data_IF_046827498114
#
_entry.id   IF_046827498114
#
_cell.length_a   1.000
_cell.length_b   1.000
_cell.length_c   1.000
_cell.angle_alpha   90.00
_cell.angle_beta   90.00
_cell.angle_gamma   90.00
#
_symmetry.space_group_name_H-M   'P 1'
#
loop_
_entity.id
_entity.type
_entity.pdbx_description
1 polymer ?
#
# COMPACT_ATOMS: atom_id res chain seq x y z
N UNK A 1 9.88 -0.11 5.67
CA UNK A 1 11.16 0.28 4.96
C UNK A 1 11.37 -0.46 3.58
N UNK A 2 10.93 -1.86 4.17
CA UNK A 2 11.66 -2.66 3.18
C UNK A 2 10.48 -2.58 1.47
N UNK A 3 9.13 -1.80 1.24
CA UNK A 3 8.29 -1.98 0.37
C UNK A 3 9.04 -1.05 -0.48
N UNK A 4 9.69 0.18 0.23
CA UNK A 4 10.78 1.39 -0.34
C UNK A 4 11.89 0.73 -1.39
N UNK A 5 12.47 -0.42 -1.15
CA UNK A 5 13.30 -0.94 -1.78
C UNK A 5 12.69 -1.48 -2.71
N UNK A 6 11.73 -2.36 -2.83
CA UNK A 6 11.20 -2.97 -3.97
C UNK A 6 10.39 -1.56 -4.85
N UNK A 7 10.36 -0.31 -4.39
CA UNK A 7 9.69 0.93 -4.92
C UNK A 7 10.94 1.30 -6.23
N UNK A 8 12.04 1.15 -5.34
CA UNK A 8 13.24 2.04 -5.90
C UNK A 8 13.45 1.25 -7.26
N UNK A 9 13.67 -0.26 -7.41
CA UNK A 9 14.22 -1.36 -8.28
C UNK A 9 13.10 -0.92 -9.02
N UNK A 10 11.48 -1.08 -8.96
CA UNK A 10 10.04 -1.40 -9.65
C UNK A 10 10.35 -0.50 -10.60
N UNK A 11 10.06 1.36 -10.30
CA UNK A 11 10.38 2.32 -11.17
C UNK A 11 10.66 2.39 -11.92
N UNK A 12 12.42 2.65 -12.12
CA UNK A 12 12.74 2.51 -13.40
C UNK A 12 12.86 1.17 -14.22
N UNK A 13 12.21 -0.18 -13.68
CA UNK A 13 11.86 -0.95 -14.84
C UNK A 13 10.53 -1.13 -15.48
N UNK A 14 9.87 -0.46 -14.53
CA UNK A 14 8.98 -0.03 -15.11
C UNK A 14 8.53 0.83 -16.54
N UNK A 15 9.26 1.89 -15.80
CA UNK A 15 9.28 3.42 -16.93
C UNK A 15 10.21 2.87 -18.23
N UNK A 16 11.19 1.95 -18.32
CA UNK A 16 11.83 1.59 -19.37
C UNK A 16 11.04 0.48 -20.05
N UNK A 17 10.63 -0.14 -19.74
CA UNK A 17 9.88 -1.17 -20.20
C UNK A 17 8.73 -0.19 -21.01
N UNK A 18 7.60 0.57 -20.16
CA UNK A 18 6.71 1.42 -21.13
C UNK A 18 7.15 1.74 -21.94
N UNK A 19 8.41 2.72 -21.96
CA UNK A 19 8.98 3.40 -23.30
C UNK A 19 9.55 2.63 -24.27
N UNK A 20 9.80 1.20 -23.97
CA UNK A 20 9.94 0.22 -24.90
C UNK A 20 8.86 -0.62 -25.54
N UNK A 21 7.85 -0.43 -25.19
CA UNK A 21 6.22 -0.74 -25.61
C UNK A 21 6.08 -2.41 -25.19
N UNK A 22 7.08 -2.92 -24.20
CA UNK A 22 6.92 -4.52 -23.55
C UNK A 22 5.86 -4.38 -22.77
N UNK A 23 4.60 -4.51 -23.30
CA UNK A 23 3.30 -4.73 -22.05
C UNK A 23 3.52 -6.09 -21.54
N UNK A 24 4.46 -7.44 -21.65
CA UNK A 24 4.48 -8.67 -20.78
C UNK A 24 5.54 -8.65 -19.76
N UNK A 25 5.98 -7.67 -19.82
CA UNK A 25 7.24 -7.41 -18.98
C UNK A 25 6.64 -6.18 -17.77
N UNK A 26 5.88 -5.55 -18.18
CA UNK A 26 5.07 -4.39 -17.68
C UNK A 26 4.17 -5.41 -16.32
N UNK A 27 3.42 -6.08 -17.20
CA UNK A 27 2.29 -7.25 -16.23
C UNK A 27 3.39 -7.77 -15.40
N UNK A 28 4.42 -8.32 -15.93
CA UNK A 28 5.21 -9.52 -14.65
C UNK A 28 5.74 -8.99 -13.90
N UNK A 29 5.97 -7.08 -14.31
CA UNK A 29 6.68 -6.64 -13.04
C UNK A 29 5.79 -6.06 -12.09
N UNK A 30 4.47 -5.69 -12.36
CA UNK A 30 3.49 -5.31 -11.71
C UNK A 30 2.84 -6.70 -10.77
N UNK A 31 3.32 -7.93 -11.19
CA UNK A 31 2.44 -8.36 -10.57
C UNK A 31 3.55 -9.39 -9.52
N UNK A 32 4.97 -9.86 -9.84
CA UNK A 32 5.91 -9.99 -9.14
C UNK A 32 6.11 -8.69 -7.78
N UNK A 33 6.33 -7.41 -8.21
CA UNK A 33 6.53 -6.11 -6.90
C UNK A 33 5.13 -6.81 -6.11
N UNK A 34 4.24 -6.42 -6.33
CA UNK A 34 2.76 -6.88 -5.57
C UNK A 34 3.05 -8.33 -4.53
N UNK A 35 3.19 -9.11 -5.56
CA UNK A 35 3.10 -10.47 -4.53
C UNK A 35 4.76 -10.30 -3.66
N UNK A 36 5.46 -9.76 -4.18
CA UNK A 36 6.76 -9.66 -3.16
C UNK A 36 6.16 -8.43 -1.57
N UNK A 37 5.67 -7.56 -2.32
CA UNK A 37 4.84 -6.42 -1.18
C UNK A 37 4.05 -7.28 -0.11
N UNK A 38 3.58 -7.97 -0.83
CA UNK A 38 2.40 -8.67 -0.27
C UNK A 38 2.67 -10.16 0.82
N UNK A 39 3.95 -10.69 0.29
CA UNK A 39 4.39 -11.15 0.90
C UNK A 39 5.14 -10.70 2.25
N UNK A 40 6.19 -9.79 1.97
CA UNK A 40 6.86 -8.87 3.22
C UNK A 40 5.88 -8.28 4.17
N UNK A 41 4.82 -7.91 3.82
CA UNK A 41 3.83 -7.33 4.59
C UNK A 41 2.91 -8.75 5.39
N UNK A 42 2.62 -9.98 4.89
CA UNK A 42 2.23 -10.56 5.73
C UNK A 42 3.13 -11.42 6.81
N UNK A 43 4.15 -11.32 6.44
CA UNK A 43 5.64 -12.00 7.34
C UNK A 43 5.54 -10.56 8.44
N UNK A 44 5.38 -8.80 8.03
CA UNK A 44 5.08 -8.28 8.88
C UNK A 44 3.68 -8.53 10.18
N UNK A 45 3.12 -8.76 9.35
CA UNK A 45 1.36 -8.89 10.25
C UNK A 45 1.53 -10.08 11.07
N UNK A 46 2.36 -11.02 10.44
CA UNK A 46 2.82 -12.08 11.14
C UNK A 46 3.50 -12.20 12.77
N UNK A 47 4.76 -11.18 12.57
CA UNK A 47 5.19 -10.61 13.51
C UNK A 47 4.45 -9.75 14.78
N UNK A 48 3.82 -8.85 14.02
CA UNK A 48 3.05 -8.09 15.11
C UNK A 48 1.47 -8.72 15.62
N UNK A 49 1.10 -10.18 14.75
CA UNK A 49 0.05 -10.72 15.45
C UNK A 49 0.69 -11.79 16.81
N UNK A 50 1.79 -12.38 16.40
CA UNK A 50 2.38 -13.15 17.32
C UNK A 50 3.19 -12.79 18.70
N UNK A 51 3.77 -11.91 18.50
CA UNK A 51 5.07 -11.09 19.53
C UNK A 51 4.97 -9.70 19.62
N UNK A 52 3.85 -9.06 19.48
CA UNK A 52 3.77 -7.50 19.80
C UNK A 52 3.99 -7.60 20.90
N UNK A 53 3.95 -7.73 22.32
CA UNK A 53 4.39 -7.44 23.43
C UNK A 53 6.02 -7.40 23.49
N UNK A 54 6.53 -8.61 23.07
CA UNK A 54 8.29 -8.47 22.88
C UNK A 54 8.97 -7.12 21.94
N UNK A 55 7.83 -6.98 21.03
CA UNK A 55 8.20 -5.86 20.26
C UNK A 55 8.35 -4.25 20.80
N UNK A 56 6.93 -4.17 21.43
CA UNK A 56 7.14 -3.26 22.52
C UNK A 56 7.71 -2.95 23.66
N UNK A 57 8.44 -4.09 24.42
CA UNK A 57 9.41 -4.13 25.27
C UNK A 57 11.01 -3.72 24.65
N UNK A 58 11.15 -4.34 23.33
CA UNK A 58 12.30 -3.25 22.83
C UNK A 58 12.59 -2.05 22.46
N UNK A 59 11.22 -1.23 23.00
CA UNK A 59 11.16 -0.28 23.34
C UNK A 59 11.19 0.76 24.73
N UNK A 60 11.22 -0.52 25.33
CA UNK A 60 10.99 0.41 27.08
C UNK A 60 9.91 0.59 27.32
N UNK A 61 8.79 -0.42 26.47
CA UNK A 61 7.44 0.21 26.93
C UNK A 61 7.22 0.18 28.50
N UNK A 62 6.07 0.91 29.08
CA UNK A 62 5.20 1.45 30.44
C UNK A 62 4.60 -0.13 30.40
N UNK A 63 3.86 -0.57 31.22
CA UNK A 63 2.79 -1.53 31.29
C UNK A 63 1.92 -0.70 30.84
N UNK A 64 1.42 0.72 31.05
CA UNK A 64 0.21 1.16 30.36
C UNK A 64 -0.07 1.11 28.95
N UNK A 65 1.34 1.36 28.68
CA UNK A 65 1.84 1.49 26.68
C UNK A 65 2.00 0.01 26.54
N UNK A 66 1.81 -0.72 27.06
CA UNK A 66 1.93 -2.07 26.69
C UNK A 66 0.61 -2.98 26.38
N UNK A 67 -0.20 -2.56 27.41
CA UNK A 67 -1.71 -2.48 26.89
C UNK A 67 -2.55 -1.73 25.71
N UNK A 68 -2.40 -0.65 26.13
CA UNK A 68 -3.16 0.04 24.59
C UNK A 68 -2.25 -0.05 23.26
N UNK A 69 -0.93 -0.44 23.52
CA UNK A 69 0.06 -0.63 22.04
C UNK A 69 -0.24 -2.19 21.59
N UNK A 70 -0.48 -3.24 22.46
CA UNK A 70 -0.59 -4.43 22.06
C UNK A 70 -1.75 -4.71 21.11
N UNK A 71 -2.90 -3.88 21.90
CA UNK A 71 -4.37 -3.99 21.07
C UNK A 71 -3.89 -3.17 19.54
N UNK A 72 -3.43 -1.90 19.45
CA UNK A 72 -3.08 -0.86 18.78
C UNK A 72 -2.08 -1.50 17.46
N UNK A 73 -1.52 -2.38 17.72
CA UNK A 73 -0.25 -3.38 16.63
C UNK A 73 -1.34 -4.41 16.00
N UNK A 74 -2.21 -5.04 16.88
CA UNK A 74 -3.22 -6.16 16.08
C UNK A 74 -3.73 -5.63 15.68
N UNK A 75 -4.63 -4.84 15.85
CA UNK A 75 -5.77 -3.82 14.78
C UNK A 75 -4.94 -3.53 13.29
N UNK A 76 -4.04 -2.36 13.78
CA UNK A 76 -3.13 -1.63 12.56
C UNK A 76 -2.71 -2.57 11.77
N UNK A 77 -1.83 -3.71 12.42
CA UNK A 77 -1.13 -4.69 11.36
C UNK A 77 -2.47 -5.66 10.67
N UNK A 78 -3.28 -5.36 10.68
CA UNK A 78 -4.25 -6.16 9.39
C UNK A 78 -4.63 -5.08 8.39
N UNK A 79 -4.22 -4.01 8.13
CA UNK A 79 -4.67 -3.14 7.20
C UNK A 79 -2.63 -3.41 6.53
N UNK A 80 -1.81 -4.06 6.78
CA UNK A 80 -0.44 -3.98 6.18
C UNK A 80 -0.68 -4.90 4.66
N UNK A 81 -1.20 -5.87 4.72
CA UNK A 81 -1.79 -6.69 3.28
C UNK A 81 -2.16 -5.79 2.38
N UNK A 82 -3.37 -5.03 2.83
CA UNK A 82 -4.10 -3.67 1.49
C UNK A 82 -2.75 -2.55 1.65
N UNK A 83 -2.15 -2.51 2.81
CA UNK A 83 -1.03 -1.33 2.38
C UNK A 83 -0.10 -1.38 1.47
N UNK A 84 0.44 -2.61 1.64
CA UNK A 84 1.53 -3.06 0.50
C UNK A 84 1.05 -3.01 -1.16
N UNK A 85 -0.22 -3.76 -1.54
CA UNK A 85 -0.85 -3.21 -2.42
C UNK A 85 -0.57 -1.84 -2.86
N UNK A 86 -1.52 -1.08 -1.80
CA UNK A 86 -1.60 0.08 -2.87
C UNK A 86 -0.42 0.96 -2.60
N UNK A 87 0.70 0.94 -2.02
CA UNK A 87 1.97 1.53 -2.15
C UNK A 87 2.46 1.10 -3.77
N UNK A 88 2.67 -0.46 -3.52
CA UNK A 88 3.03 -0.78 -5.16
C UNK A 88 2.17 -0.52 -6.42
N UNK A 89 0.73 -0.10 -6.08
CA UNK A 89 0.49 -0.02 -7.34
C UNK A 89 -0.05 1.97 -7.46
N UNK A 90 0.28 2.41 -6.04
CA UNK A 90 0.54 4.10 -5.83
C UNK A 90 2.17 4.33 -7.65
N UNK A 91 3.31 3.91 -6.93
CA UNK A 91 4.28 3.86 -7.34
C UNK A 91 4.33 3.52 -9.16
N UNK A 92 3.38 2.18 -9.26
CA UNK A 92 3.22 2.09 -10.68
C UNK A 92 2.73 3.28 -11.49
N UNK A 93 1.30 3.61 -10.58
CA UNK A 93 0.55 5.19 -11.44
C UNK A 93 2.25 6.12 -11.56
N UNK A 94 2.74 6.42 -10.88
CA UNK A 94 4.12 7.45 -10.91
C UNK A 94 4.94 7.03 -12.04
N UNK A 95 5.26 5.89 -11.84
CA UNK A 95 6.20 5.20 -13.23
C UNK A 95 5.74 5.61 -14.40
N UNK A 96 4.52 5.13 -14.75
CA UNK A 96 3.60 5.79 -15.94
C UNK A 96 3.33 7.09 -16.41
N UNK A 97 3.92 7.82 -15.46
CA UNK A 97 4.05 9.37 -15.46
C UNK A 97 2.76 10.30 -14.75
N UNK A 98 1.78 9.30 -14.45
CA UNK A 98 0.42 9.55 -13.99
C UNK A 98 0.37 9.89 -12.28
N UNK A 99 1.53 10.82 -11.59
CA UNK A 99 1.49 11.05 -10.42
C UNK A 99 0.34 11.66 -9.98
N UNK A 100 -0.35 12.34 -10.09
CA UNK A 100 -1.65 13.23 -9.68
C UNK A 100 -2.82 11.74 -9.29
N UNK A 101 -2.61 10.49 -9.84
CA UNK A 101 -3.55 9.27 -9.20
C UNK A 101 -3.14 8.38 -7.81
N UNK A 102 -1.59 9.02 -7.93
CA UNK A 102 -0.72 8.46 -6.61
C UNK A 102 -0.99 10.20 -5.64
N UNK A 103 -1.34 10.55 -5.88
CA UNK A 103 -1.81 11.80 -5.45
C UNK A 103 -3.13 11.62 -4.16
N UNK A 104 -3.80 11.56 -5.42
CA UNK A 104 -5.78 11.29 -5.24
C UNK A 104 -5.60 9.96 -4.42
N UNK A 105 -4.59 8.61 -4.49
CA UNK A 105 -5.02 7.70 -3.51
C UNK A 105 -4.47 8.03 -2.52
N UNK A 106 -3.57 9.29 -2.20
CA UNK A 106 -2.96 9.32 -0.62
C UNK A 106 -4.12 10.35 0.23
N UNK A 107 -4.25 11.07 -1.09
CA UNK A 107 -5.39 12.65 -0.08
C UNK A 107 -6.56 11.71 0.52
N UNK A 108 -7.20 10.70 -0.56
CA UNK A 108 -8.14 9.87 -0.03
C UNK A 108 -8.28 8.98 0.34
N UNK A 109 -7.76 8.33 1.09
CA UNK A 109 -6.94 7.42 2.05
C UNK A 109 -6.53 8.26 3.85
N UNK A 110 -5.72 9.40 3.44
CA UNK A 110 -5.40 9.53 4.62
C UNK A 110 -5.84 10.84 5.07
N UNK A 111 -7.00 11.86 4.06
CA UNK A 111 -7.31 13.28 4.70
C UNK A 111 -8.85 13.08 4.40
N UNK A 112 -9.24 12.06 3.78
CA UNK A 112 -10.85 12.05 3.71
C UNK A 112 -11.68 10.58 4.01
N UNK A 113 -10.97 9.72 4.60
CA UNK A 113 -10.89 8.65 5.03
C UNK A 113 -10.39 9.00 6.78
N UNK A 114 -9.09 8.05 6.51
CA UNK A 114 -8.38 8.07 7.72
C UNK A 114 -8.63 8.76 8.66
N UNK A 115 -8.70 10.40 8.44
CA UNK A 115 -9.09 11.64 9.72
C UNK A 115 -10.63 11.58 9.81
N UNK A 116 -11.51 11.55 9.41
CA UNK A 116 -12.71 11.77 9.75
C UNK A 116 -13.48 10.00 10.44
N UNK A 117 -12.55 9.33 9.49
CA UNK A 117 -13.07 7.68 10.69
C UNK A 117 -12.74 7.97 11.93
N UNK A 118 -10.80 8.16 12.35
CA UNK A 118 -11.11 8.93 13.16
C UNK A 118 -11.54 9.49 14.64
N UNK A 119 -12.07 10.71 13.84
CA UNK A 119 -12.71 11.84 14.71
C UNK A 119 -14.24 11.22 15.04
N UNK A 120 -14.61 10.12 14.40
CA UNK A 120 -15.82 9.85 14.63
C UNK A 120 -15.87 8.30 15.54
N UNK A 121 -14.84 7.53 15.00
CA UNK A 121 -14.60 5.94 16.34
C UNK A 121 -13.84 7.15 17.26
N UNK A 122 -13.25 8.43 17.77
CA UNK A 122 -13.02 8.75 19.08
C UNK A 122 -13.84 9.21 20.20
N UNK A 123 -15.25 9.54 18.86
CA UNK A 123 -16.14 10.35 19.50
C UNK A 123 -17.52 8.83 20.27
N UNK A 124 -17.27 8.10 19.28
CA UNK A 124 -17.97 6.88 20.03
C UNK A 124 -17.43 5.87 20.73
N UNK A 125 -15.89 5.73 20.75
CA UNK A 125 -15.80 4.62 21.58
C UNK A 125 -14.18 5.01 22.17
N UNK A 126 -14.03 5.92 21.75
CA UNK A 126 -12.72 6.46 23.00
C UNK A 126 -11.95 5.83 21.66
N UNK A 127 -10.28 6.26 22.36
CA UNK A 127 -9.49 5.45 21.97
C UNK A 127 -8.69 3.92 20.83
N UNK A 128 -9.76 3.23 21.62
CA UNK A 128 -9.73 1.80 21.33
C UNK A 128 -10.41 1.72 19.91
N UNK A 129 -11.54 2.50 19.76
CA UNK A 129 -12.07 2.65 18.39
C UNK A 129 -11.46 2.84 17.25
N UNK A 130 -10.22 4.43 18.22
CA UNK A 130 -9.62 4.25 16.13
C UNK A 130 -8.84 3.90 15.67
N UNK A 131 -7.80 2.58 16.04
CA UNK A 131 -7.38 2.16 15.78
C UNK A 131 -8.32 1.63 14.71
N UNK A 132 -9.43 1.04 14.59
CA UNK A 132 -10.12 0.29 13.45
C UNK A 132 -10.44 1.32 12.30
N UNK A 133 -9.63 2.85 12.12
CA UNK A 133 -9.85 3.83 11.46
C UNK A 133 -9.14 3.30 10.45
N UNK A 134 -7.79 2.74 10.68
CA UNK A 134 -6.47 2.46 9.62
C UNK A 134 -6.99 1.34 8.74
N UNK A 135 -7.50 0.02 8.98
CA UNK A 135 -8.59 -0.94 8.36
C UNK A 135 -9.28 -0.10 7.45
N UNK A 136 -10.06 0.57 7.76
CA UNK A 136 -11.15 1.18 6.95
C UNK A 136 -10.77 2.01 5.55
N UNK A 137 -9.52 3.04 6.05
CA UNK A 137 -8.79 3.56 5.16
C UNK A 137 -7.89 2.56 4.33
N UNK A 138 -7.56 1.86 4.48
CA UNK A 138 -7.10 0.79 3.37
C UNK A 138 -7.67 0.25 2.79
N UNK A 139 -9.25 -0.06 3.02
CA UNK A 139 -10.34 -1.16 1.90
C UNK A 139 -10.66 0.00 1.14
N UNK A 140 -10.69 1.44 1.47
CA UNK A 140 -11.10 2.47 0.71
C UNK A 140 -10.00 3.09 -0.70
N UNK A 141 -8.72 2.92 -0.04
CA UNK A 141 -7.32 3.16 -0.42
C UNK A 141 -7.21 1.93 -1.47
N UNK A 142 -7.25 0.59 -1.49
CA UNK A 142 -7.52 -0.35 -2.17
C UNK A 142 -8.34 -0.51 -3.62
N UNK A 143 -9.67 0.10 -3.37
CA UNK A 143 -10.52 0.47 -4.33
C UNK A 143 -10.21 1.93 -5.06
N UNK A 144 -9.69 2.55 -4.81
CA UNK A 144 -8.76 3.98 -5.58
C UNK A 144 -7.85 3.21 -6.37
N UNK A 145 -6.81 2.61 -5.54
CA UNK A 145 -5.71 2.31 -6.40
C UNK A 145 -6.02 1.19 -7.86
N UNK A 146 -6.98 0.24 -7.08
CA UNK A 146 -7.56 -0.53 -8.27
C UNK A 146 -8.47 0.59 -9.43
N UNK A 147 -9.51 1.34 -9.38
CA UNK A 147 -9.96 1.89 -10.31
C UNK A 147 -8.98 2.76 -11.13
N UNK A 148 -7.98 3.03 -10.24
CA UNK A 148 -6.78 4.55 -10.57
C UNK A 148 -5.74 3.62 -11.72
N UNK A 149 -5.29 2.23 -11.24
CA UNK A 149 -4.87 1.33 -11.87
C UNK A 149 -4.89 0.82 -13.60
N UNK A 150 -6.35 0.61 -13.09
CA UNK A 150 -7.32 -0.12 -14.43
C UNK A 150 -7.18 1.61 -15.18
N UNK A 151 -7.17 2.47 -14.80
CA UNK A 151 -7.47 3.81 -15.69
C UNK A 151 -6.01 3.88 -16.32
N UNK A 152 -4.89 4.01 -15.70
CA UNK A 152 -3.67 4.06 -15.97
C UNK A 152 -3.00 2.99 -17.28
N UNK A 153 -3.36 1.70 -16.88
CA UNK A 153 -3.18 0.43 -17.96
C UNK A 153 -3.95 0.75 -19.18
N UNK A 154 -5.21 1.06 -19.53
CA UNK A 154 -6.42 1.47 -20.32
C UNK A 154 -5.67 2.79 -21.03
N UNK A 155 -4.75 3.96 -20.39
CA UNK A 155 -4.12 5.06 -20.99
C UNK A 155 -2.89 4.79 -21.85
N UNK A 156 -2.73 3.85 -21.55
CA UNK A 156 -0.76 3.18 -21.96
C UNK A 156 -1.21 3.04 -23.84
N UNK A 157 -1.30 3.72 -24.70
CA UNK A 157 -1.02 3.78 -25.82
C UNK A 157 0.24 3.21 -26.31
N UNK A 158 -0.14 1.53 -26.26
CA UNK A 158 1.21 0.36 -27.14
C UNK A 158 1.10 0.70 -28.56
N UNK A 159 2.13 1.56 -29.32
CA UNK A 159 1.75 1.55 -30.48
C UNK A 159 1.88 0.17 -31.21
N UNK A 160 1.32 -0.69 -31.69
CA UNK A 160 1.64 -1.92 -32.00
C UNK A 160 2.32 -1.92 -33.70
N UNK A 161 2.94 -1.08 -33.90
CA UNK A 161 3.87 -0.86 -34.90
C UNK A 161 5.21 -1.85 -34.73
N UNK A 162 5.91 -2.09 -33.72
CA UNK A 162 6.52 -2.54 -33.27
C UNK A 162 6.91 -3.87 -33.56
N UNK A 163 5.46 -4.81 -33.25
CA UNK A 163 5.87 -6.20 -33.52
C UNK A 163 5.60 -6.62 -34.81
N UNK A 164 5.77 -6.16 -36.02
CA UNK A 164 6.04 -6.51 -37.39
C UNK A 164 6.90 -6.33 -38.06
N UNK A 165 8.09 -5.80 -36.99
CA UNK A 165 9.51 -6.40 -38.30
C UNK A 165 10.37 -6.70 -36.95
N UNK A 166 10.05 -7.70 -36.51
CA UNK A 166 11.30 -8.87 -35.84
C UNK A 166 10.62 -10.22 -35.98
#
# INVERSE_FOLDING_TARGET
>A
MPIFGINNAMVPILAYNYGAGHKDRIHKTIKLSVMYAVTIMLLGLATFQLIPDKLLLLFNASDDMLSLGVYALRIVSLSYIFAGFCIIISSVCQAFGHGLYSLYISIGRQVVVLIPAAFILSKIGGLNLVWFSFPMAEIVAVLLSAFFLKKSLSSLKFDNTAEKTA
#
